data_IF_826915941129
#
_entry.id   IF_826915941129
#
_cell.length_a   1.000
_cell.length_b   1.000
_cell.length_c   1.000
_cell.angle_alpha   90.00
_cell.angle_beta   90.00
_cell.angle_gamma   90.00
#
_symmetry.space_group_name_H-M   'P 1'
#
loop_
_entity.id
_entity.type
_entity.pdbx_description
1 polymer ?
#
# COMPACT_ATOMS: atom_id res chain seq x y z
N UNK A 1 -23.39 54.93 -3.80
CA UNK A 1 -22.68 53.36 -3.88
C UNK A 1 -23.20 52.42 -4.47
N UNK A 2 -22.22 52.18 -5.27
CA UNK A 2 -23.41 51.39 -6.54
C UNK A 2 -23.97 50.34 -6.12
N UNK A 3 -25.07 49.66 -6.63
CA UNK A 3 -25.59 48.94 -6.18
C UNK A 3 -25.34 47.93 -6.77
N UNK A 4 -24.26 47.81 -7.75
CA UNK A 4 -23.37 46.61 -8.47
C UNK A 4 -22.28 46.29 -7.35
N UNK A 5 -21.68 47.30 -6.42
CA UNK A 5 -20.60 46.88 -5.32
C UNK A 5 -21.38 46.16 -4.34
N UNK A 6 -22.34 46.39 -4.07
CA UNK A 6 -23.60 45.92 -2.54
C UNK A 6 -23.76 44.16 -3.37
N UNK A 7 -24.41 44.01 -4.93
CA UNK A 7 -24.34 42.97 -4.99
C UNK A 7 -22.97 42.16 -5.05
N UNK A 8 -22.03 42.07 -5.43
CA UNK A 8 -20.86 42.01 -5.88
C UNK A 8 -20.99 41.39 -3.87
N UNK A 9 -20.90 42.14 -2.99
CA UNK A 9 -20.55 41.80 -1.70
C UNK A 9 -21.30 40.69 -1.48
N UNK A 10 -22.58 40.84 -1.56
CA UNK A 10 -23.71 39.64 -1.00
C UNK A 10 -23.43 38.64 -1.64
N UNK A 11 -23.05 38.41 -3.15
CA UNK A 11 -22.66 37.14 -3.78
C UNK A 11 -21.18 36.69 -3.06
N UNK A 12 -20.39 37.18 -2.99
CA UNK A 12 -19.21 36.36 -2.62
C UNK A 12 -19.26 36.04 -1.10
N UNK A 13 -20.17 36.64 0.31
CA UNK A 13 -20.20 36.24 0.83
C UNK A 13 -21.00 34.85 0.96
N UNK A 14 -22.87 34.98 0.33
CA UNK A 14 -23.19 33.96 0.10
C UNK A 14 -22.04 32.55 -0.89
N UNK A 15 -21.42 32.85 -1.61
CA UNK A 15 -20.37 31.84 -2.27
C UNK A 15 -19.52 31.44 -1.08
N UNK A 16 -19.01 31.97 0.04
CA UNK A 16 -18.36 31.73 0.58
C UNK A 16 -18.58 30.49 1.64
N UNK A 17 -20.45 30.92 1.90
CA UNK A 17 -21.00 30.38 3.15
C UNK A 17 -21.52 28.90 2.42
N UNK A 18 -21.34 28.91 1.20
CA UNK A 18 -21.39 27.17 0.35
C UNK A 18 -20.43 26.56 0.38
N UNK A 19 -19.30 27.42 -0.12
CA UNK A 19 -18.27 26.90 0.11
C UNK A 19 -17.71 26.31 1.73
N UNK A 20 -17.50 26.66 2.50
CA UNK A 20 -17.64 26.12 3.88
C UNK A 20 -18.55 25.12 3.82
N UNK A 21 -19.60 25.46 3.92
CA UNK A 21 -20.90 24.29 3.85
C UNK A 21 -19.97 22.90 3.07
N UNK A 22 -20.39 23.00 1.92
CA UNK A 22 -19.97 21.60 1.44
C UNK A 22 -18.48 21.48 2.35
N UNK A 23 -17.50 21.95 2.35
CA UNK A 23 -16.34 21.81 3.11
C UNK A 23 -16.33 20.49 4.29
N UNK A 24 -17.03 20.99 5.17
CA UNK A 24 -17.27 20.70 6.08
C UNK A 24 -18.17 19.43 6.37
N UNK A 25 -19.37 19.59 5.08
CA UNK A 25 -19.83 18.42 4.96
C UNK A 25 -19.44 17.03 4.33
N UNK A 26 -18.19 17.35 3.53
CA UNK A 26 -17.34 16.07 2.37
C UNK A 26 -16.72 15.89 3.62
N UNK A 27 -16.22 16.71 4.72
CA UNK A 27 -15.36 16.20 5.54
C UNK A 27 -16.12 15.42 6.85
N UNK A 28 -17.27 15.45 6.93
CA UNK A 28 -18.31 15.03 8.07
C UNK A 28 -17.86 15.41 9.38
N UNK A 29 -17.07 16.53 9.28
CA UNK A 29 -16.76 17.50 10.88
C UNK A 29 -18.38 18.25 11.69
N UNK A 30 -18.30 17.96 12.37
CA UNK A 30 -19.41 18.50 13.51
C UNK A 30 -19.66 20.05 12.72
N UNK A 31 -21.37 20.15 12.27
CA UNK A 31 -21.26 21.50 12.11
C UNK A 31 -21.08 22.57 13.23
N UNK A 32 -20.62 23.01 13.90
CA UNK A 32 -20.57 24.33 14.38
C UNK A 32 -21.01 25.70 13.27
N UNK A 33 -22.17 25.80 12.91
CA UNK A 33 -23.03 26.66 12.43
C UNK A 33 -22.29 28.26 12.39
N UNK A 34 -21.41 28.14 13.72
CA UNK A 34 -21.09 29.27 14.22
C UNK A 34 -19.63 29.78 13.75
N UNK A 35 -18.77 28.49 13.28
CA UNK A 35 -17.42 28.91 12.34
C UNK A 35 -17.93 28.77 11.06
N UNK A 36 -18.66 28.43 9.97
CA UNK A 36 -19.09 28.13 9.33
C UNK A 36 -19.37 30.10 8.60
N UNK A 37 -19.53 30.62 9.47
CA UNK A 37 -19.99 32.33 9.01
C UNK A 37 -18.79 32.53 9.83
N UNK A 38 -17.90 32.68 10.90
CA UNK A 38 -17.14 33.27 10.60
C UNK A 38 -15.86 33.40 9.74
N UNK A 39 -15.55 31.91 8.98
CA UNK A 39 -14.98 31.48 8.63
C UNK A 39 -15.31 32.21 7.08
N UNK A 40 -16.66 32.31 6.25
CA UNK A 40 -17.27 32.78 5.21
C UNK A 40 -16.66 34.15 5.33
N UNK A 41 -17.05 35.28 6.76
CA UNK A 41 -17.14 36.08 6.59
C UNK A 41 -15.25 36.74 6.72
N UNK A 42 -14.60 36.28 7.24
CA UNK A 42 -13.09 36.45 7.07
C UNK A 42 -12.74 36.02 5.47
N UNK A 43 -13.39 35.27 4.96
CA UNK A 43 -12.70 34.69 3.40
C UNK A 43 -13.25 35.68 2.70
N UNK A 44 -14.65 36.24 3.12
CA UNK A 44 -15.14 37.75 2.42
C UNK A 44 -14.51 39.05 2.66
N UNK A 45 -14.03 38.98 3.38
CA UNK A 45 -13.23 40.33 3.89
C UNK A 45 -11.72 40.71 2.98
N UNK A 46 -10.95 39.01 3.08
CA UNK A 46 -9.65 38.64 2.11
C UNK A 46 -10.26 39.14 0.83
N UNK A 47 -11.08 38.64 0.06
CA UNK A 47 -11.76 38.73 -1.20
C UNK A 47 -11.54 40.20 -1.51
N UNK A 48 -12.43 40.96 -0.58
CA UNK A 48 -12.30 42.27 -0.62
C UNK A 48 -11.55 43.15 -0.72
N UNK A 49 -10.43 42.75 -0.16
CA UNK A 49 -9.26 43.49 0.05
C UNK A 49 -8.55 43.00 -1.12
N UNK A 50 -8.56 42.03 -1.61
CA UNK A 50 -7.98 41.70 -3.16
C UNK A 50 -8.47 42.37 -4.46
N UNK A 51 -9.76 42.87 -4.22
CA UNK A 51 -10.55 42.99 -5.02
C UNK A 51 -10.03 44.67 -5.14
N UNK A 52 -9.52 45.42 -3.84
CA UNK A 52 -8.92 46.35 -4.07
C UNK A 52 -7.66 46.80 -4.45
N UNK A 53 -7.05 45.83 -4.54
CA UNK A 53 -5.40 45.89 -5.12
C UNK A 53 -4.86 45.30 -6.24
N UNK A 54 -5.78 44.22 -7.03
CA UNK A 54 -5.97 43.92 -7.85
C UNK A 54 -7.04 44.49 -9.39
N UNK A 55 -5.89 44.71 -10.51
CA UNK A 55 -7.17 44.84 -11.29
C UNK A 55 -8.08 43.94 -11.79
N UNK A 56 -9.06 44.06 -12.65
CA UNK A 56 -10.29 43.32 -13.37
C UNK A 56 -10.21 41.81 -13.14
N UNK A 57 -8.05 41.61 -13.37
CA UNK A 57 -8.12 40.08 -13.68
C UNK A 57 -8.85 39.45 -12.78
N UNK A 58 -9.56 38.65 -12.89
CA UNK A 58 -10.24 36.92 -12.20
C UNK A 58 -9.87 36.25 -11.81
N UNK A 59 -8.49 35.62 -12.37
CA UNK A 59 -7.85 34.56 -12.29
C UNK A 59 -7.48 34.53 -11.27
N UNK A 60 -6.19 35.99 -10.51
CA UNK A 60 -5.37 36.12 -9.86
C UNK A 60 -6.57 36.38 -8.66
N UNK A 61 -7.55 36.50 -8.56
CA UNK A 61 -8.80 36.99 -7.07
C UNK A 61 -8.90 35.52 -6.73
N UNK A 62 -9.25 34.78 -7.71
CA UNK A 62 -9.74 33.31 -7.22
C UNK A 62 -8.71 32.72 -7.18
N UNK A 63 -7.45 32.97 -7.32
CA UNK A 63 -6.03 32.24 -6.71
C UNK A 63 -6.20 32.57 -5.54
N UNK A 64 -5.83 33.76 -5.32
CA UNK A 64 -5.60 34.45 -4.22
C UNK A 64 -6.41 34.05 -3.03
N UNK A 65 -8.11 34.08 -3.41
CA UNK A 65 -9.22 34.31 -2.76
C UNK A 65 -9.14 32.31 -1.93
N UNK A 66 -8.57 31.47 -2.76
CA UNK A 66 -8.28 30.05 -2.52
C UNK A 66 -7.57 29.66 -1.30
N UNK A 67 -6.06 30.40 -1.77
CA UNK A 67 -5.34 30.41 -1.12
C UNK A 67 -5.38 30.77 0.34
N UNK A 68 -6.07 32.38 0.45
CA UNK A 68 -7.07 32.41 1.57
C UNK A 68 -7.60 31.88 2.45
N UNK A 69 -8.79 30.91 1.59
CA UNK A 69 -9.55 30.25 2.42
C UNK A 69 -8.66 28.81 2.57
N UNK A 70 -7.93 28.43 2.21
CA UNK A 70 -6.85 27.29 3.08
C UNK A 70 -6.29 27.50 4.03
N UNK A 71 -5.52 28.51 4.08
CA UNK A 71 -4.72 29.36 5.71
C UNK A 71 -5.91 29.27 6.62
N UNK A 72 -7.17 30.13 6.09
CA UNK A 72 -8.18 30.29 7.48
C UNK A 72 -8.90 28.61 7.87
N UNK A 73 -9.36 27.63 7.06
CA UNK A 73 -9.54 26.53 7.42
C UNK A 73 -8.31 25.64 7.54
N UNK A 74 -6.87 25.65 7.44
CA UNK A 74 -6.20 25.07 8.56
C UNK A 74 -5.87 25.72 10.20
N UNK A 75 -6.29 26.99 10.13
CA UNK A 75 -6.34 27.59 11.60
C UNK A 75 -7.45 27.38 11.98
N UNK A 76 -8.55 26.96 12.10
CA UNK A 76 -9.81 26.73 12.54
C UNK A 76 -10.17 24.94 12.70
N UNK A 77 -8.79 24.14 12.08
CA UNK A 77 -9.49 22.77 11.83
C UNK A 77 -8.62 22.15 12.96
N UNK A 78 -9.11 21.05 13.75
CA UNK A 78 -8.41 20.50 14.84
C UNK A 78 -8.06 19.14 14.22
N UNK A 79 -8.17 18.47 13.00
CA UNK A 79 -8.21 16.72 13.04
C UNK A 79 -7.19 17.19 11.74
N UNK A 80 -5.46 16.39 12.09
CA UNK A 80 -4.59 16.87 10.88
C UNK A 80 -4.71 15.33 9.98
N UNK A 81 -5.45 14.54 9.94
CA UNK A 81 -5.90 13.85 9.09
C UNK A 81 -6.04 13.26 7.36
N UNK A 82 -6.92 14.70 7.69
CA UNK A 82 -7.70 14.96 6.17
C UNK A 82 -7.02 15.76 5.38
N UNK A 83 -6.92 16.16 4.04
CA UNK A 83 -6.16 16.89 3.06
C UNK A 83 -7.07 18.03 3.00
N UNK A 84 -7.25 19.07 3.93
CA UNK A 84 -7.54 20.35 3.72
C UNK A 84 -7.60 20.87 2.22
N UNK A 85 -6.44 21.03 1.85
CA UNK A 85 -6.01 21.43 0.31
C UNK A 85 -6.94 20.73 -0.65
N UNK A 86 -7.02 19.13 -0.97
CA UNK A 86 -8.36 18.73 -1.69
C UNK A 86 -9.45 19.10 -1.37
N UNK A 87 -9.85 18.78 -0.20
CA UNK A 87 -11.46 19.11 -0.24
C UNK A 87 -11.91 19.99 -0.25
N UNK A 88 -10.85 21.57 0.24
CA UNK A 88 -11.31 22.57 -0.15
C UNK A 88 -11.19 22.98 -1.69
N UNK A 89 -10.35 22.34 -2.40
CA UNK A 89 -10.37 22.39 -4.08
C UNK A 89 -11.89 21.86 -4.86
N UNK A 90 -12.08 20.78 -4.09
CA UNK A 90 -13.55 19.73 -4.66
C UNK A 90 -14.62 20.67 -4.28
N UNK A 91 -14.77 21.67 -2.98
CA UNK A 91 -15.95 22.39 -2.50
C UNK A 91 -15.53 23.62 -3.62
N UNK A 92 -14.55 24.18 -3.82
CA UNK A 92 -14.97 25.25 -4.94
C UNK A 92 -14.89 24.82 -6.07
N UNK A 93 -14.73 23.63 -6.79
CA UNK A 93 -15.05 23.44 -8.12
C UNK A 93 -16.76 22.72 -8.00
N UNK A 94 -17.11 22.37 -7.04
CA UNK A 94 -18.45 21.88 -6.60
C UNK A 94 -19.71 23.02 -6.47
N UNK A 95 -19.25 24.49 -5.88
CA UNK A 95 -19.99 25.28 -5.98
C UNK A 95 -19.92 26.04 -6.81
N UNK A 96 -18.91 26.44 -7.67
CA UNK A 96 -18.52 26.84 -8.76
C UNK A 96 -19.60 26.60 -10.28
N UNK A 97 -19.55 25.29 -10.37
CA UNK A 97 -20.23 24.42 -11.38
C UNK A 97 -22.00 24.08 -10.88
N UNK A 98 -22.32 24.55 -9.86
CA UNK A 98 -23.70 24.39 -9.16
C UNK A 98 -24.07 25.71 -9.76
N UNK A 99 -22.93 27.24 -9.40
CA UNK A 99 -22.81 28.47 -9.94
C UNK A 99 -23.76 28.51 -11.71
N UNK A 100 -22.57 28.05 -11.96
CA UNK A 100 -22.54 27.55 -13.31
C UNK A 100 -23.88 27.08 -14.03
N UNK A 101 -24.27 25.80 -13.33
CA UNK A 101 -25.98 25.20 -13.92
C UNK A 101 -27.05 26.40 -13.83
N UNK A 102 -26.70 27.14 -12.19
CA UNK A 102 -27.70 27.86 -11.79
C UNK A 102 -28.12 28.74 -12.71
N UNK A 103 -26.84 29.65 -13.17
CA UNK A 103 -27.35 30.80 -14.36
C UNK A 103 -27.91 30.41 -15.60
N UNK A 104 -27.42 29.40 -16.37
CA UNK A 104 -27.93 28.67 -17.22
C UNK A 104 -30.14 28.41 -16.83
N UNK A 105 -29.98 27.65 -15.51
CA UNK A 105 -31.20 27.73 -15.28
C UNK A 105 -32.43 29.03 -15.16
N UNK A 106 -31.45 30.16 -14.54
CA UNK A 106 -32.03 31.79 -14.71
C UNK A 106 -32.72 32.02 -15.47
N UNK A 107 -32.25 31.56 -16.81
CA UNK A 107 -32.40 31.69 -18.46
C UNK A 107 -34.03 31.87 -18.66
N UNK A 108 -34.31 30.73 -17.92
CA UNK A 108 -35.88 30.85 -18.12
C UNK A 108 -37.11 31.17 -17.19
N UNK A 109 -36.08 31.81 -15.76
CA UNK A 109 -37.57 32.44 -15.21
C UNK A 109 -37.05 34.17 -15.49
N UNK A 110 -36.00 34.32 -16.06
CA UNK A 110 -35.19 35.74 -16.30
C UNK A 110 -36.71 36.23 -17.88
N UNK A 111 -36.63 35.41 -18.66
CA UNK A 111 -37.50 35.14 -20.10
C UNK A 111 -39.13 35.43 -19.36
N UNK A 112 -39.62 34.56 -18.64
CA UNK A 112 -40.86 34.11 -18.34
C UNK A 112 -41.07 35.96 -17.60
N UNK A 113 -40.41 36.27 -16.50
CA UNK A 113 -40.81 37.50 -15.81
C UNK A 113 -40.16 38.85 -15.91
N UNK A 114 -39.43 38.58 -17.22
CA UNK A 114 -39.13 39.48 -17.80
C UNK A 114 -38.56 41.00 -17.21
N UNK A 115 -37.72 40.25 -16.25
CA UNK A 115 -36.88 41.15 -15.13
C UNK A 115 -35.67 42.00 -15.74
N UNK A 116 -35.94 43.21 -15.04
CA UNK A 116 -35.55 44.79 -15.37
C UNK A 116 -34.13 44.97 -14.19
N UNK A 117 -34.10 44.36 -13.31
CA UNK A 117 -33.29 44.63 -12.23
C UNK A 117 -32.14 43.62 -11.86
N UNK A 118 -31.01 44.00 -12.02
CA UNK A 118 -29.95 43.00 -11.99
C UNK A 118 -30.06 41.94 -10.11
N UNK A 119 -29.95 42.72 -9.52
CA UNK A 119 -30.14 42.32 -8.22
C UNK A 119 -30.87 41.52 -8.50
N UNK A 120 -32.40 41.33 -9.04
CA UNK A 120 -33.39 40.22 -8.68
C UNK A 120 -33.28 39.03 -9.36
N UNK A 121 -32.20 39.06 -10.30
CA UNK A 121 -31.54 38.06 -11.34
C UNK A 121 -30.43 37.37 -10.17
N UNK A 122 -29.96 38.24 -9.89
CA UNK A 122 -28.75 38.07 -8.53
C UNK A 122 -29.63 36.89 -7.80
N UNK A 123 -30.76 37.22 -7.03
CA UNK A 123 -30.92 36.57 -5.76
C UNK A 123 -31.56 35.53 -6.29
N UNK A 124 -32.39 35.39 -7.50
CA UNK A 124 -33.02 33.70 -8.39
C UNK A 124 -31.84 33.49 -8.63
N UNK A 125 -30.62 33.44 -8.85
CA UNK A 125 -29.68 32.21 -9.02
C UNK A 125 -29.17 31.98 -8.11
N UNK A 126 -29.16 32.58 -6.45
CA UNK A 126 -28.55 32.01 -5.66
C UNK A 126 -29.64 31.46 -4.86
N UNK A 127 -30.78 31.43 -4.72
CA UNK A 127 -32.07 30.58 -4.80
C UNK A 127 -31.97 29.52 -4.95
N UNK A 128 -31.62 29.72 -6.29
CA UNK A 128 -31.76 28.31 -7.55
C UNK A 128 -30.61 26.88 -6.94
N UNK A 129 -29.17 28.05 -6.56
CA UNK A 129 -28.01 27.07 -6.00
C UNK A 129 -27.96 26.49 -4.96
N UNK A 130 -28.97 27.24 -3.77
CA UNK A 130 -28.99 26.75 -2.74
C UNK A 130 -30.49 25.37 -2.39
N UNK A 131 -30.62 25.32 -3.43
CA UNK A 131 -32.12 24.10 -3.71
C UNK A 131 -31.14 23.05 -4.05
N UNK A 132 -30.19 23.41 -5.21
CA UNK A 132 -29.40 22.23 -5.67
C UNK A 132 -28.68 21.89 -4.45
N UNK A 133 -27.92 22.75 -4.30
CA UNK A 133 -27.06 22.11 -2.96
C UNK A 133 -27.68 21.15 -1.87
N UNK A 134 -28.91 21.84 -1.74
CA UNK A 134 -29.84 21.29 -0.39
C UNK A 134 -30.08 19.43 -1.01
N UNK A 135 -30.31 19.34 -2.25
CA UNK A 135 -30.58 18.02 -3.05
C UNK A 135 -29.92 17.32 -2.84
N UNK A 136 -28.41 18.19 -3.12
CA UNK A 136 -26.61 16.97 -3.42
C UNK A 136 -26.62 16.50 -2.00
N UNK A 137 -26.84 17.13 -0.55
CA UNK A 137 -26.47 17.01 0.62
C UNK A 137 -27.55 16.08 1.36
N UNK A 138 -28.88 15.69 0.62
CA UNK A 138 -29.81 14.51 1.25
C UNK A 138 -28.95 13.11 0.36
N UNK A 139 -28.64 13.03 -0.70
CA UNK A 139 -27.87 11.68 -0.79
C UNK A 139 -26.83 11.21 0.30
N UNK A 140 -27.07 10.16 -0.12
CA UNK A 140 -26.35 9.05 1.16
C UNK A 140 -25.27 9.01 1.73
N UNK A 141 -24.64 9.09 0.26
CA UNK A 141 -22.98 9.14 -0.08
C UNK A 141 -22.23 10.29 0.37
N UNK A 142 -22.98 11.52 0.55
CA UNK A 142 -22.26 12.63 0.88
C UNK A 142 -22.96 13.04 2.30
N UNK A 143 -24.21 12.42 2.75
CA UNK A 143 -24.61 13.02 3.83
C UNK A 143 -23.67 12.52 5.18
N UNK A 144 -22.73 11.76 5.00
CA UNK A 144 -21.77 11.21 5.87
C UNK A 144 -20.45 11.52 5.63
N UNK A 145 -19.75 12.53 4.79
CA UNK A 145 -18.39 12.48 4.02
C UNK A 145 -18.48 11.71 3.32
N UNK A 146 -17.56 11.78 2.56
CA UNK A 146 -16.81 11.23 1.21
C UNK A 146 -15.81 10.22 2.00
N UNK A 147 -15.94 9.21 1.34
CA UNK A 147 -14.80 8.13 2.08
C UNK A 147 -13.40 8.16 1.65
N UNK A 148 -13.12 8.64 0.65
CA UNK A 148 -11.64 8.63 0.26
C UNK A 148 -11.09 10.01 0.97
N UNK A 149 -11.74 10.87 1.16
CA UNK A 149 -11.22 12.11 1.89
C UNK A 149 -10.40 11.70 3.73
N UNK A 150 -11.47 10.41 4.01
CA UNK A 150 -11.27 9.95 5.37
C UNK A 150 -9.88 8.99 5.71
N UNK A 151 -9.59 8.15 4.51
CA UNK A 151 -8.14 7.67 5.28
C UNK A 151 -7.38 7.50 3.53
N UNK A 152 -6.02 8.46 4.12
CA UNK A 152 -5.09 9.13 3.44
C UNK A 152 -4.17 7.35 2.71
N UNK A 153 -4.01 6.35 3.77
CA UNK A 153 -3.59 5.79 3.12
C UNK A 153 -3.82 4.78 1.52
N UNK A 154 -5.15 4.35 1.42
CA UNK A 154 -5.60 3.79 0.48
C UNK A 154 -6.12 3.99 -1.00
N UNK A 155 -6.37 5.67 -0.61
CA UNK A 155 -6.85 6.17 -1.57
C UNK A 155 -5.88 7.48 -2.10
N UNK A 156 -5.11 6.91 -2.51
CA UNK A 156 -4.23 8.27 -3.01
C UNK A 156 -4.54 8.47 -4.63
N UNK A 157 -4.91 7.59 -5.29
CA UNK A 157 -5.51 7.45 -6.80
C UNK A 157 -6.36 8.36 -6.94
N UNK A 158 -7.74 8.45 -6.14
CA UNK A 158 -8.85 9.17 -5.91
C UNK A 158 -8.57 10.39 -5.78
N UNK A 159 -7.42 10.75 -4.84
CA UNK A 159 -7.12 11.73 -4.42
C UNK A 159 -5.97 12.43 -5.46
N UNK A 160 -5.40 11.81 -5.99
CA UNK A 160 -5.08 12.67 -7.28
C UNK A 160 -6.11 12.62 -8.63
N UNK A 161 -6.83 11.43 -8.88
CA UNK A 161 -8.00 11.92 -9.89
C UNK A 161 -9.03 13.30 -9.50
N UNK A 162 -9.84 13.65 -8.31
CA UNK A 162 -10.16 14.18 -8.08
C UNK A 162 -9.77 15.68 -8.30
N UNK A 163 -8.77 15.73 -7.24
CA UNK A 163 -7.73 17.21 -7.46
C UNK A 163 -7.64 17.32 -9.16
N UNK A 164 -7.50 16.61 -9.86
CA UNK A 164 -7.57 17.39 -11.37
C UNK A 164 -8.56 17.63 -12.18
N UNK A 165 -9.78 16.66 -11.53
CA UNK A 165 -10.79 17.19 -12.43
C UNK A 165 -11.31 18.34 -11.60
N UNK A 166 -11.33 18.93 -10.28
CA UNK A 166 -11.51 19.88 -9.22
C UNK A 166 -10.76 21.19 -10.32
N UNK A 167 -9.09 20.64 -10.32
CA UNK A 167 -8.39 22.29 -10.77
C UNK A 167 -8.99 22.86 -12.18
N UNK A 168 -9.18 21.42 -13.04
CA UNK A 168 -9.24 21.82 -14.41
C UNK A 168 -10.95 22.79 -15.07
N UNK A 169 -12.09 22.38 -13.76
CA UNK A 169 -13.51 23.21 -13.17
C UNK A 169 -13.22 24.33 -12.98
N UNK A 170 -12.36 24.89 -11.98
CA UNK A 170 -11.97 25.78 -11.66
C UNK A 170 -11.01 26.72 -12.34
N UNK A 171 -9.99 26.14 -13.75
CA UNK A 171 -9.61 26.72 -14.76
C UNK A 171 -10.83 27.28 -15.42
N UNK A 172 -11.15 26.39 -16.38
CA UNK A 172 -12.69 26.68 -16.93
C UNK A 172 -13.81 27.91 -16.78
N UNK A 173 -13.71 28.01 -15.35
CA UNK A 173 -14.17 28.55 -14.60
C UNK A 173 -13.86 30.15 -14.97
N UNK A 174 -12.38 30.31 -14.21
CA UNK A 174 -11.68 31.45 -14.27
C UNK A 174 -11.36 32.15 -15.95
N UNK A 175 -11.54 31.37 -17.12
CA UNK A 175 -10.94 31.61 -18.29
C UNK A 175 -12.97 32.16 -18.86
N UNK A 176 -13.97 31.67 -18.41
CA UNK A 176 -15.20 31.98 -18.83
C UNK A 176 -15.26 33.24 -18.33
N UNK A 177 -14.91 33.97 -16.83
CA UNK A 177 -15.32 35.03 -16.00
C UNK A 177 -14.33 35.98 -16.74
N UNK A 178 -13.22 35.57 -17.57
CA UNK A 178 -12.33 36.84 -17.72
C UNK A 178 -12.30 38.11 -18.77
N UNK A 179 -12.77 39.16 -18.61
CA UNK A 179 -12.20 39.99 -19.50
C UNK A 179 -11.03 40.18 -20.83
N UNK A 180 -11.96 40.44 -21.78
CA UNK A 180 -11.52 40.12 -23.22
C UNK A 180 -10.14 40.04 -22.94
N UNK A 181 -9.27 41.64 -22.20
CA UNK A 181 -7.87 41.80 -22.53
C UNK A 181 -7.00 40.47 -21.42
N UNK A 182 -7.70 39.80 -20.80
CA UNK A 182 -7.21 39.04 -19.75
C UNK A 182 -7.28 37.76 -20.85
N UNK A 183 -7.90 37.13 -21.59
CA UNK A 183 -8.34 36.32 -21.41
C UNK A 183 -7.06 35.29 -22.22
N UNK A 184 -6.46 35.74 -22.80
CA UNK A 184 -5.09 35.40 -23.27
C UNK A 184 -3.88 34.93 -22.25
N UNK A 185 -3.61 36.40 -21.48
CA UNK A 185 -2.44 36.22 -20.43
C UNK A 185 -3.36 35.19 -19.67
N UNK A 186 -4.17 35.32 -19.07
CA UNK A 186 -4.38 34.08 -18.35
C UNK A 186 -5.13 32.76 -18.80
N UNK A 187 -5.54 32.52 -19.97
CA UNK A 187 -5.16 31.33 -20.41
C UNK A 187 -3.56 30.74 -20.38
N UNK A 188 -2.47 31.43 -20.92
CA UNK A 188 -0.83 30.77 -20.92
C UNK A 188 -0.72 30.66 -19.57
N UNK A 189 -1.29 31.45 -18.51
CA UNK A 189 -0.91 31.12 -17.00
C UNK A 189 -1.74 29.84 -16.44
N UNK A 190 -3.09 29.62 -16.52
CA UNK A 190 -3.55 28.47 -16.49
C UNK A 190 -2.69 27.35 -17.06
N UNK A 191 -2.40 27.18 -18.41
CA UNK A 191 -1.80 26.38 -19.55
C UNK A 191 -0.55 26.11 -18.57
N UNK A 192 0.15 26.76 -18.00
CA UNK A 192 1.68 26.51 -17.03
C UNK A 192 0.97 26.06 -16.25
N UNK A 193 0.66 26.03 -15.34
CA UNK A 193 -0.18 25.51 -13.80
C UNK A 193 -0.36 24.51 -14.16
N UNK A 194 -1.58 23.98 -15.60
CA UNK A 194 -1.60 22.74 -15.57
C UNK A 194 -0.66 21.43 -16.31
N UNK A 195 0.97 22.11 -16.67
CA UNK A 195 1.52 21.25 -17.21
C UNK A 195 2.00 21.01 -15.50
N UNK A 196 2.83 21.57 -14.54
CA UNK A 196 3.00 21.40 -13.21
C UNK A 196 1.96 20.88 -12.36
N UNK A 197 1.09 20.78 -12.70
CA UNK A 197 0.50 19.70 -12.23
C UNK A 197 0.26 18.25 -12.89
N UNK A 198 0.50 18.13 -14.09
CA UNK A 198 0.81 17.23 -14.30
C UNK A 198 1.91 16.27 -14.14
N UNK A 199 2.97 17.31 -13.93
CA UNK A 199 4.77 16.93 -13.75
C UNK A 199 4.23 16.13 -12.25
N UNK A 200 3.57 16.61 -11.43
CA UNK A 200 3.64 16.17 -9.70
C UNK A 200 2.21 15.02 -9.85
N UNK A 201 1.39 14.71 -11.00
CA UNK A 201 1.10 13.58 -10.92
C UNK A 201 1.53 12.62 -11.63
N UNK A 202 2.36 12.14 -12.89
CA UNK A 202 3.35 11.33 -13.50
C UNK A 202 4.18 11.39 -12.26
N UNK A 203 4.61 12.07 -11.18
CA UNK A 203 5.78 11.51 -10.73
C UNK A 203 5.00 11.10 -9.44
N UNK A 204 3.80 11.23 -8.90
CA UNK A 204 2.91 10.27 -7.74
C UNK A 204 2.37 9.10 -8.27
N UNK A 205 2.02 8.53 -9.89
CA UNK A 205 1.75 7.97 -10.41
C UNK A 205 2.35 6.82 -10.94
N UNK A 206 3.57 6.72 -11.01
CA UNK A 206 4.71 6.37 -10.85
C UNK A 206 5.72 5.75 -9.59
N UNK A 207 5.46 6.60 -8.66
CA UNK A 207 5.68 5.86 -7.47
C UNK A 207 5.11 4.92 -7.21
N UNK A 208 3.24 5.31 -7.59
CA UNK A 208 2.75 4.25 -6.87
C UNK A 208 2.41 2.98 -7.63
N UNK A 209 2.75 2.79 -9.08
CA UNK A 209 3.03 1.94 -9.84
C UNK A 209 3.95 0.50 -9.38
N UNK A 210 5.17 1.56 -9.03
CA UNK A 210 6.44 0.83 -8.91
C UNK A 210 5.85 -0.19 -6.88
N UNK A 211 5.26 0.56 -6.48
CA UNK A 211 4.79 -0.21 -5.08
C UNK A 211 4.04 -1.31 -5.17
N UNK A 212 3.04 -0.85 -6.15
CA UNK A 212 2.02 -2.29 -6.73
C UNK A 212 3.02 -3.23 -7.42
N UNK A 213 3.67 -2.77 -8.05
CA UNK A 213 4.73 -3.82 -8.61
C UNK A 213 5.92 -4.32 -7.86
N UNK A 214 6.20 -3.87 -6.85
CA UNK A 214 6.95 -4.44 -5.67
C UNK A 214 6.13 -5.57 -5.06
N UNK A 215 4.87 -5.21 -4.45
CA UNK A 215 3.96 -5.92 -3.84
C UNK A 215 2.99 -6.76 -4.86
N UNK A 216 3.41 -7.08 -6.05
CA UNK A 216 2.98 -8.08 -7.01
C UNK A 216 4.42 -9.22 -6.97
N UNK A 217 5.34 -9.11 -7.06
CA UNK A 217 6.53 -9.47 -7.02
C UNK A 217 6.85 -10.18 -5.64
N UNK A 218 6.42 -9.55 -4.49
CA UNK A 218 6.49 -10.10 -3.07
C UNK A 218 5.34 -11.40 -3.14
N UNK A 219 4.56 -11.22 -3.58
CA UNK A 219 3.36 -12.20 -3.51
C UNK A 219 3.90 -13.29 -4.55
N UNK A 220 4.19 -12.83 -5.43
CA UNK A 220 5.15 -14.12 -6.31
C UNK A 220 6.19 -14.97 -5.45
N UNK A 221 7.18 -14.11 -5.61
CA UNK A 221 7.86 -14.71 -4.01
C UNK A 221 7.38 -15.61 -2.93
N UNK A 222 6.53 -15.24 -2.19
CA UNK A 222 5.76 -15.88 -1.40
C UNK A 222 5.45 -17.42 -1.86
N UNK A 223 4.20 -17.16 -2.77
CA UNK A 223 3.48 -18.06 -3.38
C UNK A 223 5.05 -19.49 -3.63
N UNK A 224 6.03 -19.11 -4.13
CA UNK A 224 7.24 -19.92 -4.37
C UNK A 224 7.74 -20.25 -3.43
N UNK A 225 8.23 -19.57 -2.31
CA UNK A 225 8.05 -20.42 -1.10
C UNK A 225 7.39 -21.18 -0.56
N UNK A 226 5.98 -20.98 -0.34
CA UNK A 226 4.70 -21.94 0.41
C UNK A 226 5.05 -23.07 -0.97
N UNK A 227 5.18 -23.30 -1.95
CA UNK A 227 5.37 -24.78 -2.88
C UNK A 227 6.38 -25.13 -2.01
N UNK A 228 7.51 -24.53 -1.73
CA UNK A 228 8.81 -25.01 -1.46
C UNK A 228 8.67 -25.91 -0.02
N UNK A 229 8.15 -24.97 0.40
CA UNK A 229 7.41 -25.27 1.86
C UNK A 229 6.59 -26.92 2.05
N UNK A 230 5.46 -26.73 1.11
CA UNK A 230 4.80 -27.54 1.20
C UNK A 230 5.20 -29.31 0.49
N UNK A 231 5.70 -28.78 -0.08
CA UNK A 231 6.82 -30.05 -0.93
C UNK A 231 7.82 -30.95 0.12
N UNK A 232 8.23 -29.99 0.83
CA UNK A 232 8.96 -30.39 1.65
C UNK A 232 8.38 -31.14 2.95
N UNK A 233 6.77 -30.25 3.15
CA UNK A 233 6.16 -30.82 4.13
C UNK A 233 5.85 -32.53 4.18
N UNK A 234 5.65 -32.76 2.20
CA UNK A 234 5.20 -33.63 2.10
C UNK A 234 6.15 -34.80 1.94
N UNK A 235 7.24 -34.23 1.44
CA UNK A 235 8.71 -35.53 1.89
C UNK A 235 8.93 -36.19 3.51
N UNK A 236 8.95 -34.93 4.00
CA UNK A 236 8.63 -35.30 5.69
C UNK A 236 7.65 -36.57 6.11
N UNK A 237 6.56 -35.91 5.31
CA UNK A 237 5.40 -36.61 5.95
C UNK A 237 5.79 -38.32 5.25
N UNK A 238 6.07 -38.44 4.07
CA UNK A 238 6.20 -39.33 3.31
C UNK A 238 7.19 -40.34 4.42
N UNK A 239 8.50 -39.54 4.47
CA UNK A 239 9.49 -39.74 5.53
C UNK A 239 9.05 -40.53 6.88
N UNK A 240 7.72 -39.99 7.70
CA UNK A 240 7.91 -40.31 8.97
C UNK A 240 6.48 -41.77 8.61
N UNK A 241 5.77 -41.59 7.89
CA UNK A 241 4.99 -42.56 7.55
C UNK A 241 6.00 -43.81 7.28
N UNK A 242 6.95 -43.59 6.27
CA UNK A 242 8.13 -44.69 6.18
C UNK A 242 8.41 -45.58 7.63
N UNK A 243 8.77 -44.61 8.30
CA UNK A 243 9.68 -44.59 9.55
C UNK A 243 8.73 -45.60 10.50
N UNK A 244 7.09 -44.81 10.84
CA UNK A 244 6.27 -45.34 11.28
C UNK A 244 6.08 -47.19 10.79
N UNK A 245 5.97 -47.58 9.70
CA UNK A 245 6.40 -48.93 9.50
C UNK A 245 6.61 -49.53 9.63
N UNK A 246 8.42 -48.72 9.78
CA UNK A 246 9.51 -49.58 9.79
C UNK A 246 9.61 -50.23 11.35
N UNK A 247 9.16 -48.92 12.04
CA UNK A 247 9.38 -49.02 13.52
C UNK A 247 7.60 -50.13 14.22
N UNK A 248 6.77 -50.39 13.29
CA UNK A 248 6.04 -51.58 13.47
C UNK A 248 6.27 -52.96 13.16
N UNK A 249 6.86 -53.03 11.96
CA UNK A 249 7.71 -54.09 11.69
C UNK A 249 8.66 -54.75 12.67
N UNK A 250 9.01 -53.96 13.21
CA UNK A 250 10.59 -54.22 14.22
C UNK A 250 9.95 -54.22 16.19
N UNK A 251 8.96 -53.65 16.06
CA UNK A 251 8.60 -53.56 17.60
C UNK A 251 7.72 -55.21 17.84
N UNK A 252 6.97 -55.69 16.90
CA UNK A 252 7.11 -57.23 17.20
C UNK A 252 8.01 -58.16 17.12
N UNK A 253 8.90 -57.88 15.97
CA UNK A 253 10.04 -59.10 16.70
C UNK A 253 11.12 -58.44 17.78
N UNK A 254 10.68 -56.99 18.44
CA UNK A 254 11.60 -56.77 20.06
C UNK A 254 11.06 -57.81 20.92
N UNK A 255 9.42 -57.39 20.86
CA UNK A 255 9.02 -58.28 21.63
C UNK A 255 9.51 -59.44 21.85
N UNK A 256 9.30 -60.29 20.93
CA UNK A 256 9.10 -62.04 20.73
C UNK A 256 11.01 -61.90 21.23
N UNK A 257 11.97 -60.88 21.12
CA UNK A 257 13.50 -61.53 21.74
C UNK A 257 13.05 -61.47 23.15
N UNK A 258 12.46 -60.12 23.48
CA UNK A 258 12.38 -59.60 25.07
C UNK A 258 11.86 -60.55 25.65
N UNK A 259 10.37 -61.26 25.45
CA UNK A 259 9.98 -62.46 25.70
C UNK A 259 10.74 -63.67 26.14
N UNK A 260 11.59 -64.02 24.86
CA UNK A 260 12.72 -65.05 24.95
C UNK A 260 13.60 -65.37 26.12
N UNK A 261 14.16 -63.76 26.30
CA UNK A 261 15.08 -63.43 27.31
C UNK A 261 14.58 -63.56 28.23
N UNK A 262 13.23 -63.22 28.78
CA UNK A 262 12.16 -63.34 30.02
C UNK A 262 12.03 -64.53 30.44
N UNK A 263 12.03 -65.69 29.17
CA UNK A 263 12.03 -67.32 29.65
C UNK A 263 13.73 -67.57 30.15
N UNK A 264 14.55 -67.53 29.37
CA UNK A 264 16.03 -67.94 29.57
C UNK A 264 15.96 -67.76 31.00
N UNK A 265 15.70 -65.92 31.45
CA UNK A 265 15.86 -65.42 32.12
C UNK A 265 14.92 -65.91 33.98
N UNK A 266 14.47 -67.05 33.73
CA UNK A 266 13.29 -67.39 34.64
C UNK A 266 13.94 -68.81 34.55
N UNK A 267 14.26 -69.44 34.08
CA UNK A 267 15.34 -71.13 33.71
C UNK A 267 16.55 -71.11 34.22
N UNK A 268 17.27 -70.31 34.69
CA UNK A 268 18.19 -70.78 35.44
C UNK A 268 19.41 -70.99 34.80
N UNK A 269 19.15 -71.44 33.35
CA UNK A 269 20.18 -72.06 32.13
C UNK A 269 21.79 -71.39 31.82
N UNK A 270 22.63 -71.93 32.06
CA UNK A 270 24.10 -71.12 31.69
C UNK A 270 24.23 -70.86 30.46
N UNK A 271 24.60 -69.65 30.22
CA UNK A 271 25.54 -69.19 29.52
C UNK A 271 25.63 -69.24 27.84
N UNK A 272 25.22 -70.53 27.54
CA UNK A 272 25.29 -70.46 26.10
C UNK A 272 23.98 -70.27 25.55
N UNK A 273 22.89 -70.06 25.75
CA UNK A 273 22.11 -69.30 24.83
C UNK A 273 21.94 -67.70 24.83
N UNK A 274 22.80 -67.45 25.62
CA UNK A 274 23.33 -65.69 26.17
C UNK A 274 23.86 -65.29 24.32
N UNK A 275 24.57 -66.18 24.19
CA UNK A 275 25.46 -65.84 23.15
C UNK A 275 24.80 -65.87 21.60
N UNK A 276 24.12 -66.91 21.81
CA UNK A 276 23.18 -67.02 20.73
C UNK A 276 21.89 -65.66 20.60
N UNK A 277 21.29 -65.13 21.95
CA UNK A 277 20.71 -64.21 21.54
C UNK A 277 21.21 -63.14 21.45
N UNK A 278 22.44 -62.85 22.03
CA UNK A 278 23.40 -61.38 21.57
C UNK A 278 23.43 -61.20 19.73
N UNK A 279 23.85 -62.20 19.80
CA UNK A 279 23.99 -62.54 18.04
C UNK A 279 22.23 -61.94 17.26
N UNK A 280 21.55 -62.60 17.56
CA UNK A 280 19.84 -62.25 17.14
C UNK A 280 19.34 -60.56 17.57
N UNK A 281 20.18 -60.15 18.91
CA UNK A 281 19.67 -58.44 18.85
C UNK A 281 20.45 -58.05 17.69
N UNK A 282 22.44 -58.11 17.71
CA UNK A 282 22.94 -57.26 16.87
C UNK A 282 22.63 -57.41 15.36
N UNK A 283 22.36 -58.63 14.38
CA UNK A 283 21.40 -58.95 13.70
C UNK A 283 20.23 -57.81 13.40
N UNK A 284 19.38 -58.11 14.39
CA UNK A 284 18.27 -57.37 14.00
C UNK A 284 18.15 -55.55 14.56
N UNK A 285 19.35 -55.48 15.33
CA UNK A 285 19.59 -54.37 15.36
C UNK A 285 19.95 -53.79 13.63
N UNK A 286 21.83 -54.13 13.62
CA UNK A 286 21.87 -53.95 12.32
C UNK A 286 20.69 -53.77 10.98
N UNK A 287 20.09 -55.05 11.22
CA UNK A 287 18.62 -54.72 10.01
C UNK A 287 17.84 -53.24 10.04
N UNK A 288 17.64 -52.92 11.31
CA UNK A 288 16.58 -51.94 11.56
C UNK A 288 17.92 -50.96 10.87
N UNK A 289 18.98 -50.37 11.78
CA UNK A 289 19.64 -49.38 11.48
C UNK A 289 19.68 -49.27 10.29
N UNK A 290 20.49 -49.92 8.92
CA UNK A 290 20.46 -50.44 7.42
C UNK A 290 19.17 -49.64 6.90
N UNK A 291 18.08 -50.22 6.90
CA UNK A 291 16.89 -49.53 7.04
C UNK A 291 16.24 -48.61 6.79
N UNK A 292 16.84 -47.73 8.34
CA UNK A 292 16.33 -46.67 8.52
C UNK A 292 17.14 -45.33 7.98
N UNK A 293 18.27 -45.96 7.79
CA UNK A 293 19.95 -45.24 6.89
C UNK A 293 18.37 -44.92 5.28
N UNK A 294 18.45 -46.22 4.84
CA UNK A 294 17.55 -45.72 3.56
C UNK A 294 16.69 -44.96 3.70
N UNK A 295 15.55 -44.76 4.68
CA UNK A 295 14.63 -44.23 4.69
C UNK A 295 15.03 -42.83 4.62
N UNK A 296 15.80 -42.28 5.82
CA UNK A 296 16.29 -40.63 5.88
C UNK A 296 16.89 -40.58 4.42
N UNK A 297 16.23 -40.26 4.00
CA UNK A 297 16.61 -39.08 2.82
C UNK A 297 17.25 -38.12 3.80
N UNK A 298 18.93 -38.32 3.74
CA UNK A 298 19.57 -36.69 4.24
C UNK A 298 19.02 -35.62 3.13
N UNK A 299 18.62 -34.52 3.56
CA UNK A 299 18.57 -33.35 2.93
C UNK A 299 19.12 -33.23 1.62
N UNK A 300 19.03 -33.86 0.80
CA UNK A 300 19.45 -33.66 -0.64
C UNK A 300 19.60 -32.01 -0.95
N UNK A 301 20.78 -31.91 -1.23
CA UNK A 301 20.78 -30.66 -1.74
C UNK A 301 21.11 -31.07 -2.96
N UNK A 302 20.24 -29.74 -3.90
CA UNK A 302 20.12 -29.65 -5.03
C UNK A 302 21.01 -29.44 -5.83
N UNK A 303 21.95 -30.48 -6.77
CA UNK A 303 22.92 -30.39 -7.85
C UNK A 303 23.04 -29.42 -8.67
N UNK A 304 24.55 -29.26 -9.05
CA UNK A 304 24.92 -28.13 -9.98
C UNK A 304 25.22 -28.91 -11.02
N UNK A 305 25.66 -30.24 -11.07
CA UNK A 305 26.07 -31.00 -11.93
C UNK A 305 27.77 -30.92 -12.14
N UNK A 306 28.48 -29.84 -11.31
CA UNK A 306 29.88 -29.79 -11.37
C UNK A 306 30.54 -30.30 -9.39
N UNK A 307 30.92 -31.61 -9.70
CA UNK A 307 31.40 -31.96 -8.73
C UNK A 307 32.06 -31.34 -7.52
N UNK A 308 32.64 -30.21 -7.57
CA UNK A 308 33.30 -29.59 -6.90
C UNK A 308 32.84 -28.46 -6.28
N UNK A 309 31.54 -28.03 -6.94
CA UNK A 309 30.91 -27.20 -6.33
C UNK A 309 29.46 -28.11 -5.19
N UNK A 310 29.09 -28.91 -6.12
CA UNK A 310 28.12 -29.78 -4.97
C UNK A 310 29.01 -30.03 -4.04
N UNK A 311 30.46 -30.51 -3.97
CA UNK A 311 30.91 -31.17 -2.47
C UNK A 311 31.37 -29.65 -1.76
N UNK A 312 31.63 -28.65 -1.98
CA UNK A 312 32.01 -27.72 -1.68
C UNK A 312 29.94 -27.02 -0.80
N UNK A 313 29.17 -27.23 -1.51
CA UNK A 313 27.70 -26.86 -0.59
C UNK A 313 27.34 -28.20 0.76
N UNK A 314 28.07 -29.57 0.44
CA UNK A 314 28.13 -30.91 1.72
C UNK A 314 28.67 -30.70 2.44
N UNK A 315 29.67 -29.98 2.17
CA UNK A 315 30.83 -29.71 3.63
C UNK A 315 30.14 -28.61 4.26
N UNK A 316 29.55 -27.31 3.68
CA UNK A 316 29.31 -26.40 4.30
C UNK A 316 27.82 -26.89 4.99
N UNK A 317 26.81 -27.79 3.96
CA UNK A 317 25.48 -28.14 4.86
C UNK A 317 26.05 -29.23 6.73
N UNK A 318 27.14 -29.89 6.23
CA UNK A 318 27.59 -30.62 7.54
C UNK A 318 28.62 -29.66 8.91
N UNK A 319 29.10 -28.21 8.48
CA UNK A 319 29.73 -27.19 8.95
C UNK A 319 28.09 -26.41 9.87
N UNK A 320 27.15 -26.63 8.98
CA UNK A 320 26.07 -25.90 9.60
C UNK A 320 25.23 -26.72 10.44
N UNK A 321 25.42 -28.20 10.28
CA UNK A 321 24.65 -29.03 11.11
C UNK A 321 25.43 -29.11 12.32
N UNK A 322 26.70 -29.42 12.05
CA UNK A 322 27.51 -29.53 13.82
C UNK A 322 27.43 -27.89 14.32
N UNK A 323 26.76 -27.16 14.26
CA UNK A 323 26.38 -25.79 14.93
C UNK A 323 24.99 -25.51 15.03
N UNK A 324 23.61 -26.61 15.02
CA UNK A 324 22.48 -26.90 14.96
C UNK A 324 21.87 -25.12 13.95
N UNK A 325 22.80 -25.02 13.04
CA UNK A 325 22.38 -23.89 11.95
C UNK A 325 21.23 -24.97 10.54
N UNK A 326 19.78 -24.50 10.02
CA UNK A 326 19.44 -25.43 9.13
C UNK A 326 20.08 -24.41 7.84
N UNK A 327 20.38 -25.35 7.06
CA UNK A 327 21.08 -24.83 5.69
C UNK A 327 20.29 -25.84 4.25
N UNK A 328 19.53 -24.12 3.82
CA UNK A 328 18.83 -24.43 2.67
C UNK A 328 19.54 -23.79 1.33
N UNK A 329 19.51 -24.43 0.54
CA UNK A 329 20.16 -24.36 -0.77
C UNK A 329 19.15 -24.38 -1.74
N UNK A 330 18.80 -23.29 -2.44
CA UNK A 330 18.16 -23.24 -3.72
C UNK A 330 19.38 -22.15 -4.97
N UNK A 331 19.17 -22.80 -6.13
CA UNK A 331 20.01 -22.63 -7.13
C UNK A 331 18.93 -21.95 -8.44
N UNK A 332 19.45 -20.57 -8.64
CA UNK A 332 18.82 -20.06 -9.84
C UNK A 332 19.65 -19.46 -10.62
N UNK A 333 19.96 -20.26 -11.79
CA UNK A 333 21.31 -19.88 -12.44
C UNK A 333 21.72 -21.60 -13.15
N UNK A 334 22.15 -20.90 -14.74
CA UNK A 334 22.94 -21.93 -15.52
C UNK A 334 24.51 -21.98 -15.09
N UNK A 335 24.96 -22.51 -13.58
CA UNK A 335 26.33 -23.00 -13.38
C UNK A 335 27.32 -23.09 -14.56
N UNK A 336 26.66 -23.70 -15.23
CA UNK A 336 28.08 -24.13 -16.92
C UNK A 336 27.97 -23.04 -17.32
N UNK A 337 27.15 -22.27 -17.94
CA UNK A 337 26.84 -20.89 -18.57
C UNK A 337 28.11 -20.37 -17.91
N UNK A 338 27.88 -19.98 -16.41
CA UNK A 338 28.82 -19.36 -15.61
C UNK A 338 30.65 -20.04 -15.77
N UNK A 339 30.83 -21.09 -15.51
CA UNK A 339 32.00 -21.19 -15.95
C UNK A 339 32.35 -21.30 -17.30
N UNK A 340 31.83 -21.30 -18.26
CA UNK A 340 32.20 -21.39 -19.33
C UNK A 340 32.80 -20.40 -19.95
N UNK A 341 31.52 -19.32 -19.73
CA UNK A 341 31.34 -17.66 -20.14
C UNK A 341 32.18 -16.47 -19.53
N UNK A 342 32.07 -17.09 -17.77
CA UNK A 342 31.94 -15.84 -16.90
C UNK A 342 33.29 -15.65 -15.80
N UNK A 343 33.49 -17.05 -15.59
CA UNK A 343 34.51 -17.10 -14.30
C UNK A 343 35.05 -18.54 -14.37
N UNK A 344 36.72 -18.94 -13.95
CA UNK A 344 36.78 -20.32 -13.64
C UNK A 344 36.19 -20.52 -13.07
N UNK A 345 36.26 -22.73 -13.02
CA UNK A 345 35.51 -23.13 -12.05
C UNK A 345 35.73 -23.28 -11.02
N UNK A 346 37.46 -23.37 -10.37
CA UNK A 346 38.02 -23.07 -9.23
C UNK A 346 38.19 -21.55 -8.50
N UNK A 347 37.50 -20.73 -9.35
CA UNK A 347 37.46 -18.96 -8.55
C UNK A 347 36.19 -19.60 -8.32
N UNK A 348 35.53 -19.78 -9.19
CA UNK A 348 33.47 -19.69 -8.60
C UNK A 348 34.02 -20.63 -7.50
N UNK A 349 34.04 -21.46 -7.04
CA UNK A 349 34.53 -22.97 -6.07
C UNK A 349 34.80 -21.86 -5.00
N UNK A 350 35.69 -21.18 -4.54
CA UNK A 350 36.66 -20.54 -3.89
C UNK A 350 35.66 -19.39 -3.39
N UNK A 351 34.99 -18.71 -4.21
CA UNK A 351 34.37 -17.12 -3.98
C UNK A 351 32.87 -18.19 -3.15
N UNK A 352 32.43 -19.18 -3.47
CA UNK A 352 31.34 -19.41 -2.76
C UNK A 352 31.79 -19.79 -1.52
N UNK A 353 32.45 -20.61 -1.28
CA UNK A 353 33.34 -20.99 0.04
C UNK A 353 33.64 -19.68 1.14
N UNK A 354 33.89 -19.26 0.26
CA UNK A 354 34.71 -17.55 1.10
C UNK A 354 33.57 -16.86 1.34
N UNK A 355 32.46 -17.03 1.13
CA UNK A 355 31.11 -16.11 1.30
C UNK A 355 30.38 -16.91 2.29
N UNK A 356 29.80 -18.34 1.85
CA UNK A 356 29.56 -19.16 2.99
C UNK A 356 29.95 -19.30 4.32
N UNK A 357 31.05 -19.26 4.38
CA UNK A 357 31.95 -19.24 5.68
C UNK A 357 31.97 -17.76 6.91
N UNK A 358 31.81 -16.62 5.32
CA UNK A 358 31.71 -15.15 6.27
C UNK A 358 30.19 -15.23 6.35
N UNK A 359 28.86 -15.64 5.79
CA UNK A 359 28.08 -15.75 5.94
C UNK A 359 27.87 -16.05 7.57
N UNK A 360 28.04 -17.28 7.71
CA UNK A 360 27.88 -18.53 8.87
C UNK A 360 28.82 -16.92 10.04
N UNK A 361 29.35 -17.03 9.91
CA UNK A 361 30.24 -16.16 10.93
C UNK A 361 29.41 -14.54 11.88
N UNK A 362 28.95 -13.91 10.55
CA UNK A 362 28.38 -13.01 10.81
C UNK A 362 26.91 -13.75 11.61
N UNK A 363 26.27 -14.67 11.18
CA UNK A 363 25.23 -15.12 11.68
C UNK A 363 25.47 -15.62 13.50
N UNK A 364 26.85 -16.22 13.66
CA UNK A 364 26.75 -16.95 14.87
C UNK A 364 27.22 -15.75 15.77
N UNK A 365 27.86 -14.21 14.93
CA UNK A 365 27.83 -13.20 16.11
C UNK A 365 27.18 -12.47 16.24
N UNK A 366 25.94 -12.46 15.38
CA UNK A 366 24.66 -12.16 15.98
C UNK A 366 23.81 -12.08 16.88
N UNK A 367 23.98 -14.13 16.35
CA UNK A 367 23.11 -14.61 17.78
C UNK A 367 23.89 -14.82 19.22
N UNK A 368 24.74 -14.32 19.30
CA UNK A 368 25.81 -14.08 20.60
C UNK A 368 25.37 -12.42 20.88
N UNK A 369 25.64 -11.64 20.35
CA UNK A 369 25.05 -10.38 20.29
C UNK A 369 24.11 -10.05 21.28
N UNK A 370 22.56 -11.00 20.66
CA UNK A 370 21.12 -11.44 21.03
C UNK A 370 21.09 -11.70 22.02
N UNK A 371 22.07 -12.73 22.38
CA UNK A 371 21.58 -13.08 24.05
C UNK A 371 22.58 -12.49 25.11
N UNK A 372 23.30 -10.97 24.47
CA UNK A 372 23.78 -9.74 25.92
C UNK A 372 23.50 -9.29 26.21
N UNK A 373 22.08 -8.58 25.25
CA UNK A 373 20.97 -7.70 25.79
C UNK A 373 19.64 -9.08 26.20
#
# INVERSE_FOLDING_TARGET
MNTDYIDGIIKIFITNIFIYTVFFRINNEEKSKIKIIIESFLASVLYICTKQYLNDNIFLKVLLSYIGQTIIQKCFQRDKKKSIIVSNLLANALVYTLYCISLFIELLPKILLNTKYQTIDLIITLLIETVMLTVIFRTRRVRYGVEFLKNKMDNDYFEIIVLNISALVIFAYCIYGSAPQYIITNSFVVLILSVIIMIIMIQKTLTLYYKQKLLAKNIEDYKSEIALKDAQIKSLSDEKYKISKLNHEFYNRQKALIHKVEEITSMNTEIADELDLSKQINDLTKEYTDKAQEIKTLDKLPTTGIVEIDDMFKYMQSECDSKKIQFNLKINGNIYHMINNKIPQSRLVTLIGDHLEMRLLQLILAIILSRVY
#
